data_IF_263598090949
#
_entry.id   IF_263598090949
#
_cell.length_a   1.000
_cell.length_b   1.000
_cell.length_c   1.000
_cell.angle_alpha   90.00
_cell.angle_beta   90.00
_cell.angle_gamma   90.00
#
_symmetry.space_group_name_H-M   'P 1'
#
loop_
_entity.id
_entity.type
_entity.pdbx_description
1 polymer ?
#
# COMPACT_ATOMS: atom_id res chain seq x y z
N UNK A 1 5.11 -39.72 23.79
CA UNK A 1 4.52 -38.24 22.85
C UNK A 1 4.53 -36.97 23.77
N UNK A 2 5.42 -36.46 24.02
CA UNK A 2 5.58 -36.23 25.19
C UNK A 2 5.61 -34.56 24.71
N UNK A 3 4.61 -34.32 25.24
CA UNK A 3 4.81 -32.15 25.95
C UNK A 3 5.74 -31.19 25.71
N UNK A 4 5.34 -30.25 24.92
CA UNK A 4 6.00 -29.02 25.32
C UNK A 4 4.87 -27.95 24.91
N UNK A 5 4.02 -27.76 25.27
CA UNK A 5 2.62 -26.76 24.76
C UNK A 5 2.27 -25.88 25.83
N UNK A 6 2.87 -25.80 26.89
CA UNK A 6 2.65 -25.24 28.06
C UNK A 6 3.51 -23.88 27.94
N UNK A 7 3.58 -22.73 28.11
CA UNK A 7 4.10 -21.35 28.60
C UNK A 7 5.26 -21.07 27.16
N UNK A 8 4.41 -20.18 26.12
CA UNK A 8 5.22 -19.21 26.14
C UNK A 8 4.50 -17.43 26.01
N UNK A 9 4.88 -16.29 27.05
CA UNK A 9 4.18 -15.27 27.40
C UNK A 9 4.51 -14.55 25.83
N UNK A 10 3.95 -14.95 24.60
CA UNK A 10 3.93 -15.34 23.09
C UNK A 10 5.35 -14.08 23.13
N UNK A 11 6.57 -14.24 22.83
CA UNK A 11 7.36 -13.54 22.45
C UNK A 11 7.15 -13.39 20.71
N UNK A 12 6.81 -12.85 19.66
CA UNK A 12 7.34 -12.67 18.51
C UNK A 12 8.25 -13.39 17.94
N UNK A 13 8.28 -14.42 17.18
CA UNK A 13 9.61 -15.08 16.38
C UNK A 13 9.91 -14.69 15.35
N UNK A 14 10.92 -14.67 14.58
CA UNK A 14 11.03 -14.18 13.08
C UNK A 14 10.53 -14.43 12.27
N UNK A 15 9.20 -15.53 12.30
CA UNK A 15 8.78 -16.09 11.00
C UNK A 15 7.30 -14.83 11.12
N UNK A 16 6.64 -14.84 12.54
CA UNK A 16 5.67 -13.98 12.31
C UNK A 16 6.02 -12.42 12.05
N UNK A 17 7.98 -11.89 12.34
CA UNK A 17 7.92 -11.24 12.26
C UNK A 17 8.12 -10.80 10.78
N UNK A 18 8.48 -12.02 10.10
CA UNK A 18 8.16 -11.22 8.62
C UNK A 18 7.09 -11.28 7.93
N UNK A 19 5.95 -12.04 8.52
CA UNK A 19 4.65 -11.57 7.77
C UNK A 19 4.08 -10.24 8.13
N UNK A 20 4.47 -10.10 9.26
CA UNK A 20 4.25 -8.59 10.19
C UNK A 20 4.83 -7.65 8.50
N UNK A 21 6.43 -7.59 8.38
CA UNK A 21 6.68 -6.70 7.37
C UNK A 21 6.18 -7.36 6.09
N UNK A 22 5.73 -7.96 5.91
CA UNK A 22 5.67 -7.92 4.44
C UNK A 22 4.05 -7.18 4.25
N UNK A 23 3.08 -7.60 5.28
CA UNK A 23 1.85 -6.93 5.94
C UNK A 23 1.71 -5.66 5.93
N UNK A 24 2.60 -4.91 6.67
CA UNK A 24 2.64 -3.42 7.32
C UNK A 24 3.58 -2.47 6.85
N UNK A 25 4.81 -3.37 5.80
CA UNK A 25 6.08 -2.66 5.43
C UNK A 25 7.05 -2.55 6.29
N UNK A 26 8.12 -1.62 5.64
CA UNK A 26 9.59 -1.81 6.80
C UNK A 26 9.65 -0.93 7.68
N UNK A 27 8.42 -0.07 7.98
CA UNK A 27 8.71 1.05 9.04
C UNK A 27 7.73 0.93 10.09
N UNK A 28 8.28 -0.26 11.18
CA UNK A 28 7.77 -0.64 12.77
C UNK A 28 7.14 0.48 13.29
N UNK A 29 7.63 1.92 13.22
CA UNK A 29 7.08 3.10 13.85
C UNK A 29 5.86 2.71 13.34
N UNK A 30 5.07 3.26 12.38
CA UNK A 30 3.83 2.99 11.61
C UNK A 30 3.25 2.22 12.30
N UNK A 31 3.61 0.30 12.58
CA UNK A 31 2.96 -0.63 12.88
C UNK A 31 1.84 -0.51 14.46
N UNK A 32 1.24 -1.21 14.42
CA UNK A 32 0.10 -1.14 15.53
C UNK A 32 0.74 -0.90 16.95
N UNK A 33 0.54 -0.84 17.84
CA UNK A 33 1.43 -0.29 18.97
C UNK A 33 1.95 -1.65 19.98
N UNK A 34 0.95 -3.04 19.80
CA UNK A 34 1.51 -4.27 20.57
C UNK A 34 2.51 -4.63 19.45
N UNK A 35 2.26 -4.60 18.61
CA UNK A 35 2.85 -4.85 17.49
C UNK A 35 4.28 -4.95 17.01
N UNK A 36 4.06 -3.44 17.00
CA UNK A 36 5.64 -2.39 17.48
C UNK A 36 6.42 -2.88 18.38
N UNK A 37 5.77 -3.12 19.76
CA UNK A 37 6.23 -3.31 20.55
C UNK A 37 7.23 -4.59 21.23
N UNK A 38 6.37 -5.52 20.24
CA UNK A 38 7.04 -7.41 20.06
C UNK A 38 7.63 -7.08 19.18
N UNK A 39 8.21 -6.31 18.17
CA UNK A 39 9.05 -5.99 16.93
C UNK A 39 10.18 -5.25 17.38
N UNK A 40 9.92 -5.00 18.50
CA UNK A 40 11.39 -3.73 19.00
C UNK A 40 11.89 -4.99 20.00
N UNK A 41 11.15 -6.07 20.47
CA UNK A 41 12.17 -6.80 21.53
C UNK A 41 12.49 -7.76 20.66
N UNK A 42 12.03 -8.59 19.62
CA UNK A 42 12.42 -9.35 18.70
C UNK A 42 13.99 -8.60 17.38
N UNK A 43 14.00 -7.32 17.49
CA UNK A 43 15.07 -6.54 16.53
C UNK A 43 16.23 -6.30 17.33
N UNK A 44 15.95 -5.88 19.07
CA UNK A 44 16.69 -6.05 20.20
C UNK A 44 17.68 -7.51 20.38
N UNK A 45 17.06 -8.34 20.38
CA UNK A 45 18.09 -9.63 20.59
C UNK A 45 18.36 -10.64 19.11
N UNK A 46 17.15 -10.36 17.98
CA UNK A 46 17.93 -11.18 16.32
C UNK A 46 18.62 -10.76 15.49
N UNK A 47 19.77 -11.21 15.25
CA UNK A 47 20.27 -10.35 14.26
C UNK A 47 19.73 -10.83 13.24
N UNK A 48 18.88 -12.14 13.12
CA UNK A 48 18.11 -12.29 11.87
C UNK A 48 17.02 -11.43 11.26
N UNK A 49 16.33 -11.17 12.58
CA UNK A 49 15.23 -10.28 12.40
C UNK A 49 15.56 -8.65 11.91
N UNK A 50 16.67 -8.01 11.94
CA UNK A 50 17.63 -7.12 11.77
C UNK A 50 17.96 -7.06 10.20
N UNK A 51 18.86 -8.03 9.96
CA UNK A 51 19.00 -8.45 8.66
C UNK A 51 17.37 -8.50 7.69
N UNK A 52 16.44 -8.91 8.14
CA UNK A 52 15.03 -9.03 7.35
C UNK A 52 14.90 -7.62 7.36
N UNK A 53 14.59 -7.21 8.60
CA UNK A 53 13.78 -5.55 8.36
C UNK A 53 15.06 -4.32 7.17
N UNK A 54 16.22 -4.73 7.64
CA UNK A 54 17.29 -4.26 6.40
C UNK A 54 16.98 -4.61 4.73
N UNK A 55 16.60 -5.76 4.77
CA UNK A 55 16.74 -6.19 3.51
C UNK A 55 15.28 -5.48 2.40
N UNK A 56 14.17 -5.61 3.77
CA UNK A 56 12.78 -5.03 3.01
C UNK A 56 13.22 -3.06 3.03
N UNK A 57 13.75 -2.74 3.50
CA UNK A 57 14.42 -1.72 3.59
C UNK A 57 14.95 -0.86 1.74
N UNK A 58 16.01 -1.99 1.73
CA UNK A 58 16.43 -2.05 0.44
C UNK A 58 15.82 -2.05 -0.53
N UNK A 59 14.50 -2.91 -0.76
CA UNK A 59 13.68 -3.49 -1.51
C UNK A 59 12.61 -1.99 -1.39
N UNK A 60 12.06 -0.94 -0.31
CA UNK A 60 11.82 -0.02 -0.59
C UNK A 60 12.73 1.03 -1.76
N UNK A 61 14.01 1.36 -0.64
CA UNK A 61 14.51 2.32 -1.66
C UNK A 61 14.96 2.08 -3.19
N UNK A 62 15.07 0.71 -3.59
CA UNK A 62 15.21 0.67 -4.53
C UNK A 62 13.72 1.12 -5.48
N UNK A 63 12.54 0.87 -4.76
CA UNK A 63 11.11 1.06 -5.58
C UNK A 63 11.04 2.60 -5.46
N UNK A 64 11.60 3.25 -4.63
CA UNK A 64 11.40 4.88 -4.24
C UNK A 64 11.62 5.48 -5.63
N UNK A 65 11.15 5.69 -6.66
CA UNK A 65 11.40 6.43 -8.26
C UNK A 65 10.96 8.17 -7.06
N UNK A 66 11.78 8.87 -7.94
CA UNK A 66 11.28 10.66 -7.86
C UNK A 66 10.51 10.91 -8.49
N UNK A 67 9.48 11.72 -7.75
CA UNK A 67 7.99 11.63 -8.80
C UNK A 67 8.31 12.49 -9.52
N UNK A 68 7.95 11.74 -11.01
CA UNK A 68 7.75 11.93 -11.73
C UNK A 68 7.09 13.47 -12.76
N UNK A 69 7.77 14.40 -12.91
CA UNK A 69 6.65 15.27 -13.10
C UNK A 69 5.73 15.19 -14.14
N UNK A 70 4.70 15.31 -14.53
CA UNK A 70 4.03 15.37 -15.40
C UNK A 70 4.51 16.52 -16.47
N UNK A 71 4.23 16.21 -18.35
CA UNK A 71 4.68 16.97 -19.15
C UNK A 71 3.44 17.92 -18.66
N UNK A 72 3.52 19.33 -19.46
CA UNK A 72 3.40 20.37 -19.16
C UNK A 72 1.85 20.03 -20.19
N UNK A 73 0.88 20.72 -20.08
CA UNK A 73 -0.79 20.55 -20.83
C UNK A 73 -1.30 18.97 -20.47
N UNK A 74 -0.89 18.33 -20.00
CA UNK A 74 -1.01 16.46 -19.09
C UNK A 74 -2.85 17.05 -18.91
N UNK A 75 -2.96 18.10 -18.02
CA UNK A 75 -4.17 17.76 -17.43
C UNK A 75 -5.24 18.40 -18.41
N UNK A 76 -4.58 19.55 -18.87
CA UNK A 76 -5.86 20.17 -19.99
C UNK A 76 -6.15 19.04 -21.35
N UNK A 77 -5.33 18.19 -21.56
CA UNK A 77 -5.57 16.78 -22.46
C UNK A 77 -6.36 16.08 -21.29
N UNK A 78 -6.20 15.72 -20.16
CA UNK A 78 -7.43 14.94 -19.48
C UNK A 78 -8.60 15.29 -19.38
N UNK A 79 -8.69 16.49 -18.78
CA UNK A 79 -9.94 17.59 -19.32
C UNK A 79 -10.67 17.59 -20.65
N UNK A 80 -10.17 17.79 -21.51
CA UNK A 80 -10.68 17.36 -22.75
C UNK A 80 -11.23 16.29 -22.85
N UNK A 81 -10.34 15.07 -23.32
CA UNK A 81 -10.84 13.77 -23.30
C UNK A 81 -12.36 13.23 -22.03
N UNK A 82 -11.93 13.51 -21.36
CA UNK A 82 -13.02 13.60 -20.40
C UNK A 82 -14.34 14.27 -20.14
N UNK A 83 -14.61 15.45 -21.10
CA UNK A 83 -15.30 16.51 -21.46
C UNK A 83 -16.21 15.68 -22.81
N UNK A 84 -15.14 15.33 -23.83
CA UNK A 84 -15.60 14.77 -24.73
C UNK A 84 -15.98 13.60 -24.43
N UNK A 85 -16.05 12.78 -23.90
CA UNK A 85 -16.58 10.99 -22.78
C UNK A 85 -17.72 11.57 -22.64
N UNK A 86 -17.93 12.40 -21.56
CA UNK A 86 -18.97 12.98 -20.86
C UNK A 86 -20.58 13.41 -22.06
N UNK A 87 -20.07 13.88 -23.26
CA UNK A 87 -20.60 14.08 -24.37
C UNK A 87 -21.35 13.20 -25.30
N UNK A 88 -19.99 12.09 -25.26
CA UNK A 88 -20.59 10.86 -26.02
C UNK A 88 -21.60 10.12 -25.43
N UNK A 89 -21.80 10.09 -23.66
CA UNK A 89 -22.42 9.43 -23.04
C UNK A 89 -23.84 9.92 -22.57
N UNK A 90 -23.78 11.34 -23.24
CA UNK A 90 -25.16 12.15 -23.25
C UNK A 90 -25.87 11.31 -24.01
N UNK A 91 -27.34 10.58 -23.74
CA UNK A 91 -28.71 10.38 -24.53
C UNK A 91 -28.90 11.38 -25.41
N UNK A 92 -29.22 11.07 -26.65
CA UNK A 92 -29.82 12.36 -27.74
C UNK A 92 -30.63 12.87 -27.12
N UNK A 93 -30.49 14.00 -26.66
CA UNK A 93 -31.78 14.94 -26.54
C UNK A 93 -33.09 15.03 -27.29
N UNK A 94 -33.87 14.27 -26.79
CA UNK A 94 -35.28 13.73 -27.15
C UNK A 94 -35.86 14.90 -28.20
N UNK A 95 -35.62 14.59 -29.72
CA UNK A 95 -35.65 15.15 -30.97
C UNK A 95 -37.15 15.76 -30.95
N UNK A 96 -38.34 16.49 -30.19
CA UNK A 96 -39.15 16.03 -30.23
C UNK A 96 -39.95 17.08 -29.55
N UNK A 97 -40.16 18.34 -30.91
CA UNK A 97 -41.04 19.37 -30.54
C UNK A 97 -41.08 19.78 -32.24
N UNK A 98 -42.24 19.51 -32.59
CA UNK A 98 -43.45 20.80 -33.57
C UNK A 98 -42.53 21.06 -34.25
N UNK A 99 -43.45 20.80 -35.90
CA UNK A 99 -42.87 21.51 -37.33
C UNK A 99 -45.07 21.72 -37.21
N UNK A 100 -45.20 23.24 -37.09
CA UNK A 100 -46.80 23.28 -37.50
C UNK A 100 -46.87 23.07 -38.64
N UNK A 101 -47.93 22.85 -39.38
CA UNK A 101 -48.62 22.69 -40.89
C UNK A 101 -49.04 23.96 -41.45
#
# INVERSE_FOLDING_TARGET
>A
MTVTDTLDERTMDVREFEDLVDRLGEDVSRWPAEQRQAADALLASSPEARRLIADARLVREALSSPPVRAPTGLTARILATASRMAAEDAPPASADAHQPG
#
